data_IF_708793638885
#
_entry.id   IF_708793638885
#
_cell.length_a   1.000
_cell.length_b   1.000
_cell.length_c   1.000
_cell.angle_alpha   90.00
_cell.angle_beta   90.00
_cell.angle_gamma   90.00
#
_symmetry.space_group_name_H-M   'P 1'
#
loop_
_entity.id
_entity.type
_entity.pdbx_description
1 polymer ?
#
# COMPACT_ATOMS: atom_id res chain seq x y z
N UNK A 1 -4.17 -0.78 2.11
CA UNK A 1 -3.76 0.42 3.01
C UNK A 1 -4.96 0.20 3.57
N UNK A 2 -5.72 -0.38 4.01
CA UNK A 2 -7.10 -1.01 5.91
C UNK A 2 -5.86 -1.89 6.30
N UNK A 3 -4.96 -2.89 5.94
CA UNK A 3 -4.34 -3.40 6.87
C UNK A 3 -3.54 -2.25 7.96
N UNK A 4 -2.58 -1.46 6.79
CA UNK A 4 -1.61 -0.65 7.32
C UNK A 4 -2.58 0.10 8.47
N UNK A 5 -3.80 0.67 8.42
CA UNK A 5 -3.95 1.69 9.68
C UNK A 5 -4.67 0.71 10.55
N UNK A 6 -5.22 -0.71 10.61
CA UNK A 6 -5.38 -1.47 11.66
C UNK A 6 -3.78 -2.09 12.61
N UNK A 7 -3.57 -2.47 11.64
CA UNK A 7 -1.52 -2.62 12.12
C UNK A 7 -1.32 -1.68 13.02
N UNK A 8 -1.48 -0.38 12.66
CA UNK A 8 -0.59 0.87 13.54
C UNK A 8 -1.59 1.06 14.42
N UNK A 9 -3.15 0.89 14.61
CA UNK A 9 -3.83 1.28 15.80
C UNK A 9 -3.99 -0.12 16.78
N UNK A 10 -4.10 -1.22 16.30
CA UNK A 10 -4.05 -2.77 16.95
C UNK A 10 -2.74 -3.53 16.67
N UNK A 11 -1.17 -3.20 16.68
CA UNK A 11 -0.46 -3.77 16.62
C UNK A 11 -0.37 -5.54 17.09
N UNK A 12 -1.25 -5.30 18.44
CA UNK A 12 -1.57 -6.69 19.04
C UNK A 12 -2.03 -7.72 18.54
N UNK A 13 -2.77 -7.54 17.24
CA UNK A 13 -3.62 -8.50 16.49
C UNK A 13 -2.78 -8.95 15.56
N UNK A 14 -1.33 -8.75 15.23
CA UNK A 14 -0.33 -9.31 14.35
C UNK A 14 -1.37 -9.66 12.93
N UNK A 15 -2.05 -8.61 12.41
CA UNK A 15 -3.03 -8.91 11.12
C UNK A 15 -1.88 -9.39 9.96
N UNK A 16 -2.26 -10.35 9.07
CA UNK A 16 -1.28 -10.68 8.13
C UNK A 16 -1.42 -9.65 6.85
N UNK A 17 -0.75 -8.76 6.37
CA UNK A 17 -0.40 -8.23 5.21
C UNK A 17 -1.30 -8.18 4.51
N UNK A 18 -1.23 -9.53 3.50
CA UNK A 18 -1.73 -10.36 2.50
C UNK A 18 -3.29 -10.30 2.07
N UNK A 19 -3.54 -9.83 2.85
CA UNK A 19 -5.13 -10.31 3.10
C UNK A 19 -6.08 -8.70 2.52
N UNK A 20 -6.83 -9.39 2.20
CA UNK A 20 -7.75 -8.23 1.43
C UNK A 20 -7.48 -7.89 0.12
N UNK A 21 -6.61 -8.69 -0.65
CA UNK A 21 -6.47 -8.36 -2.42
C UNK A 21 -7.45 -9.43 -2.99
N UNK A 22 -7.34 -10.55 -2.43
CA UNK A 22 -7.99 -12.02 -3.21
C UNK A 22 -9.48 -11.88 -2.71
N UNK A 23 -10.51 -12.20 -3.39
CA UNK A 23 -12.10 -12.39 -3.43
C UNK A 23 -12.35 -13.34 -2.69
N UNK A 24 -11.23 -14.65 -3.12
CA UNK A 24 -11.93 -15.79 -2.15
C UNK A 24 -11.39 -16.24 -0.93
N UNK A 25 -10.58 -15.70 -0.04
CA UNK A 25 -10.33 -15.71 1.09
C UNK A 25 -10.97 -14.26 2.30
N UNK A 26 -11.39 -14.59 3.02
CA UNK A 26 -11.76 -14.13 4.42
C UNK A 26 -10.99 -12.54 4.14
N UNK A 27 -11.28 -11.11 4.39
CA UNK A 27 -10.51 -10.02 4.66
C UNK A 27 -10.58 -9.69 6.00
N UNK A 28 -10.12 -8.70 6.49
CA UNK A 28 -10.06 -7.90 7.78
C UNK A 28 -11.09 -7.48 8.43
N UNK A 29 -11.76 -7.54 9.66
CA UNK A 29 -12.31 -7.44 10.24
C UNK A 29 -13.20 -5.89 9.88
N UNK A 30 -14.55 -5.41 9.82
CA UNK A 30 -15.02 -4.67 10.01
C UNK A 30 -14.45 -3.20 10.99
N UNK A 31 -14.17 -3.65 11.90
CA UNK A 31 -13.51 -2.64 13.69
C UNK A 31 -12.88 -3.45 14.17
N UNK A 32 -11.97 -3.10 14.24
CA UNK A 32 -10.89 -3.99 15.72
C UNK A 32 -10.95 -2.69 17.22
N UNK A 33 -10.66 -3.41 17.88
CA UNK A 33 -10.24 -2.94 19.07
C UNK A 33 -8.90 -2.00 18.97
N UNK A 34 -8.81 -0.48 19.82
CA UNK A 34 -7.40 -0.23 19.52
C UNK A 34 -7.03 -0.77 20.27
N UNK A 35 -5.55 -0.80 20.48
CA UNK A 35 -4.28 -0.79 21.92
C UNK A 35 -4.30 0.02 22.58
N UNK A 36 -4.42 1.71 21.52
CA UNK A 36 -4.06 3.05 22.56
C UNK A 36 -4.93 3.87 21.87
N UNK A 37 -5.57 4.76 22.91
CA UNK A 37 -6.04 6.34 22.37
C UNK A 37 -5.47 6.84 20.86
N UNK A 38 -6.30 6.62 20.12
CA UNK A 38 -5.07 7.43 18.58
C UNK A 38 -5.66 9.33 18.51
N UNK A 39 -4.62 9.62 18.33
CA UNK A 39 -4.81 10.97 18.21
C UNK A 39 -5.26 11.51 16.62
N UNK A 40 -5.41 12.67 16.87
CA UNK A 40 -5.41 13.42 15.31
C UNK A 40 -4.31 13.76 14.32
N UNK A 41 -3.23 13.99 15.23
CA UNK A 41 -1.85 13.96 14.31
C UNK A 41 -1.28 12.31 13.56
N UNK A 42 -1.78 11.60 14.59
CA UNK A 42 -1.20 10.09 14.28
C UNK A 42 -1.99 9.91 13.30
N UNK A 43 -3.39 10.16 12.71
CA UNK A 43 -4.65 9.82 11.88
C UNK A 43 -4.18 10.49 10.63
N UNK A 44 -3.43 12.38 10.58
CA UNK A 44 -3.28 12.62 9.49
C UNK A 44 -1.90 12.03 8.83
N UNK A 45 -0.75 11.80 9.56
CA UNK A 45 0.18 11.18 9.35
C UNK A 45 0.00 10.05 8.58
N UNK A 46 -0.51 9.11 9.38
CA UNK A 46 -1.30 7.35 8.60
C UNK A 46 -1.86 7.51 7.14
N UNK A 47 -2.61 9.34 6.90
CA UNK A 47 -3.08 9.20 5.76
C UNK A 47 -2.42 9.49 4.67
N UNK A 48 -1.19 10.03 5.33
CA UNK A 48 -0.18 10.70 4.04
C UNK A 48 1.20 9.13 4.06
N UNK A 49 1.01 8.29 4.81
CA UNK A 49 1.90 7.42 4.91
C UNK A 49 1.99 6.59 3.54
N UNK A 50 3.18 6.23 3.08
CA UNK A 50 3.65 5.31 2.17
C UNK A 50 4.25 3.69 2.71
N UNK A 51 3.43 3.90 3.66
CA UNK A 51 3.73 1.76 4.33
C UNK A 51 5.21 2.22 4.55
N UNK A 52 5.58 3.30 5.75
CA UNK A 52 6.81 3.45 5.92
C UNK A 52 7.38 2.91 6.71
N UNK A 53 8.80 2.10 7.22
CA UNK A 53 9.13 1.18 8.01
C UNK A 53 8.29 -0.08 8.00
N UNK A 54 7.32 -0.26 7.00
CA UNK A 54 7.27 -1.79 6.58
C UNK A 54 7.96 -2.14 5.70
N UNK A 55 7.79 -3.78 5.46
CA UNK A 55 8.13 -4.64 4.27
C UNK A 55 7.95 -4.06 2.96
N UNK A 56 7.09 -3.42 2.54
CA UNK A 56 5.94 -2.63 1.67
C UNK A 56 6.98 -1.38 1.24
N UNK A 57 7.65 -0.92 2.30
CA UNK A 57 7.66 1.01 2.16
C UNK A 57 8.03 1.21 0.95
N UNK A 58 7.29 1.69 0.10
CA UNK A 58 7.26 2.35 -1.12
C UNK A 58 8.47 3.83 -1.65
N UNK A 59 9.09 4.14 -0.23
CA UNK A 59 10.10 5.31 -0.36
C UNK A 59 11.06 4.42 -0.21
N UNK A 60 11.11 3.72 -0.49
CA UNK A 60 12.35 2.47 -0.58
C UNK A 60 12.83 1.87 -2.10
N UNK A 61 14.20 1.42 -1.90
CA UNK A 61 14.07 -0.03 -3.21
C UNK A 61 14.45 1.15 -4.62
N UNK A 62 14.73 0.54 -5.91
CA UNK A 62 14.67 1.15 -7.13
C UNK A 62 14.06 1.80 -7.50
N UNK A 63 12.72 1.48 -7.01
CA UNK A 63 11.44 2.51 -7.84
C UNK A 63 10.95 3.31 -7.23
N UNK A 64 12.18 3.94 -5.96
CA UNK A 64 11.97 4.75 -5.44
C UNK A 64 12.74 6.15 -5.71
N UNK A 65 13.89 5.89 -6.51
CA UNK A 65 15.19 6.51 -7.06
C UNK A 65 15.84 7.63 -5.75
N UNK A 66 16.73 7.97 -6.09
CA UNK A 66 18.19 8.63 -5.51
C UNK A 66 17.24 9.91 -4.10
N UNK A 67 15.77 10.42 -4.29
CA UNK A 67 15.19 10.66 -3.39
C UNK A 67 13.99 10.27 -2.54
N UNK A 68 14.09 9.11 -2.48
CA UNK A 68 12.80 8.47 -1.83
C UNK A 68 11.49 8.60 -2.39
N UNK A 69 11.65 8.92 -3.45
CA UNK A 69 9.89 9.40 -3.69
C UNK A 69 9.11 8.17 -3.94
N UNK A 70 8.14 8.83 -2.85
CA UNK A 70 6.60 7.15 -3.09
C UNK A 70 6.39 7.00 -4.44
N UNK A 71 6.56 7.99 -5.36
CA UNK A 71 5.88 8.49 -6.40
C UNK A 71 6.69 7.44 -7.89
N UNK A 72 6.51 5.99 -8.12
CA UNK A 72 7.56 5.71 -8.95
C UNK A 72 7.30 5.88 -10.29
N UNK A 73 8.15 5.95 -11.28
CA UNK A 73 7.79 6.36 -12.85
C UNK A 73 7.06 5.55 -13.01
N UNK A 74 6.43 6.16 -13.91
CA UNK A 74 5.55 4.91 -14.63
C UNK A 74 6.36 5.45 -16.09
N UNK A 75 6.80 3.92 -16.59
CA UNK A 75 7.67 3.52 -17.53
C UNK A 75 6.43 3.24 -18.94
N UNK A 76 6.60 4.25 -19.61
CA UNK A 76 5.74 4.58 -20.72
C UNK A 76 6.23 3.40 -21.26
N UNK A 77 5.45 2.55 -21.68
CA UNK A 77 6.30 1.62 -22.57
C UNK A 77 5.96 2.09 -23.76
N UNK A 78 7.13 2.51 -24.57
CA UNK A 78 6.71 2.68 -25.67
C UNK A 78 6.59 1.22 -26.56
N UNK A 79 6.89 0.53 -26.06
CA UNK A 79 6.41 -0.91 -26.95
C UNK A 79 4.90 -1.68 -26.57
N UNK A 80 3.76 -1.10 -26.85
CA UNK A 80 2.77 -1.77 -27.25
C UNK A 80 2.76 -2.59 -28.63
N UNK A 81 3.49 -3.75 -29.18
CA UNK A 81 3.53 -4.43 -30.36
C UNK A 81 2.01 -4.45 -30.34
N UNK A 82 1.10 -4.61 -29.91
CA UNK A 82 -0.54 -4.90 -30.28
C UNK A 82 -1.43 -3.63 -30.98
N UNK A 83 -0.83 -2.97 -31.77
CA UNK A 83 -1.62 -2.37 -32.79
C UNK A 83 -1.49 -2.95 -33.91
N UNK A 84 -2.07 -3.76 -34.41
CA UNK A 84 -1.62 -4.57 -35.47
C UNK A 84 -3.35 -4.69 -35.77
N UNK A 85 -3.32 -3.08 -36.74
CA UNK A 85 -4.28 -2.37 -37.47
C UNK A 85 -3.71 -3.43 -38.84
N UNK A 86 -4.30 -4.50 -39.52
CA UNK A 86 -4.50 -5.18 -40.47
C UNK A 86 -4.88 -4.00 -41.39
N UNK A 87 -4.15 -3.27 -42.36
CA UNK A 87 -4.06 -3.09 -43.84
C UNK A 87 -4.05 -4.17 -44.74
N UNK A 88 -4.95 -5.48 -44.95
CA UNK A 88 -5.24 -5.64 -46.16
C UNK A 88 -6.17 -6.39 -46.37
#
# INVERSE_FOLDING_TARGET
RLWRIMDTVAPSLQLDPRLGYQVNFTTYPFSVPVDAPVTLSQMVHLLGDHYEGTPFDMTQGLGAGPFHAPIRYCTLDKYDPMMSFGEL
#
